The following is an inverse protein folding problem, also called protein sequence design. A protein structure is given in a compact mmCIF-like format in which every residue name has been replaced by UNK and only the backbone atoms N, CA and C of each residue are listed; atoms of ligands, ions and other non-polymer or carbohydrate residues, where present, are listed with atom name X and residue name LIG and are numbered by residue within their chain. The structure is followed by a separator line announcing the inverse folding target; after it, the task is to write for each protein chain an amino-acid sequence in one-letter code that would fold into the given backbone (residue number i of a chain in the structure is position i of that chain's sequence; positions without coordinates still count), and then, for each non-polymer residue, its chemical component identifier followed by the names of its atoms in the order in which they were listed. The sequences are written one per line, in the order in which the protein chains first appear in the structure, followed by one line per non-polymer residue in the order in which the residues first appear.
data_IF_689772433551
#
_entry.id   IF_689772433551
#
_cell.length_a   1.000
_cell.length_b   1.000
_cell.length_c   1.000
_cell.angle_alpha   90.00
_cell.angle_beta   90.00
_cell.angle_gamma   90.00
#
_symmetry.space_group_name_H-M   'P 1'
#
loop_
_entity.id
_entity.type
_entity.pdbx_description
1 polymer ?
#
# COMPACT_ATOMS: atom_id res chain seq x y z
N UNK A 1 -8.13 -14.56 5.11
CA UNK A 1 -7.13 -14.45 4.39
C UNK A 1 -6.01 -13.40 4.45
N UNK A 2 -4.33 -13.33 4.62
CA UNK A 2 -3.81 -12.21 4.63
C UNK A 2 -2.72 -12.48 3.40
N UNK A 3 -2.30 -11.24 2.59
CA UNK A 3 -1.18 -11.33 1.34
C UNK A 3 -0.37 -10.26 1.45
N UNK A 4 1.10 -9.90 1.59
CA UNK A 4 1.91 -9.19 1.29
C UNK A 4 2.40 -8.44 0.50
N UNK A 5 2.69 -7.27 -0.26
CA UNK A 5 3.08 -6.97 -1.34
C UNK A 5 4.44 -5.96 -0.56
N UNK A 6 5.49 -5.95 -1.62
CA UNK A 6 7.04 -5.73 -0.84
C UNK A 6 7.26 -4.86 -2.09
N UNK A 7 8.40 -3.63 -1.96
CA UNK A 7 8.50 -3.27 -3.13
C UNK A 7 9.86 -2.29 -2.96
N UNK A 8 10.67 -1.94 -3.83
CA UNK A 8 12.05 -1.47 -3.45
C UNK A 8 12.34 -0.27 -4.33
N UNK A 9 11.14 0.17 -4.97
CA UNK A 9 11.34 1.05 -5.99
C UNK A 9 9.96 1.88 -6.20
N UNK A 10 9.75 3.14 -5.91
CA UNK A 10 8.42 3.76 -6.39
C UNK A 10 8.43 4.33 -7.42
N UNK A 11 7.58 3.89 -8.15
CA UNK A 11 7.24 4.43 -9.57
C UNK A 11 7.01 6.07 -9.50
N UNK A 12 6.15 6.46 -8.40
CA UNK A 12 6.04 8.04 -8.35
C UNK A 12 7.47 8.63 -7.87
N UNK A 13 8.52 8.21 -7.59
CA UNK A 13 10.38 8.98 -7.45
C UNK A 13 9.79 9.82 -5.61
N UNK A 14 8.51 8.97 -4.89
CA UNK A 14 8.44 9.69 -3.20
C UNK A 14 9.22 9.34 -2.49
N UNK A 15 10.59 8.74 -2.73
CA UNK A 15 11.33 8.41 -1.76
C UNK A 15 11.88 9.40 -1.24
N UNK A 16 11.39 9.14 0.30
CA UNK A 16 12.02 10.87 1.30
C UNK A 16 10.98 11.97 0.92
N UNK A 17 9.86 11.77 0.43
CA UNK A 17 9.24 13.00 0.89
C UNK A 17 7.78 12.28 0.42
N UNK A 18 6.38 13.35 0.46
CA UNK A 18 5.38 13.49 0.18
C UNK A 18 4.62 11.79 0.47
N UNK A 19 4.56 11.49 2.02
CA UNK A 19 3.97 10.47 2.86
C UNK A 19 2.74 10.63 2.06
N UNK A 20 2.00 12.15 2.35
CA UNK A 20 0.62 11.88 2.20
C UNK A 20 -0.26 11.71 0.59
N UNK A 21 0.73 11.67 -0.08
CA UNK A 21 0.55 11.77 -1.50
C UNK A 21 0.57 10.19 -1.49
N UNK A 22 1.63 9.28 -1.11
CA UNK A 22 1.78 8.17 -1.02
C UNK A 22 0.97 7.65 -0.47
N UNK A 23 0.03 7.88 0.44
CA UNK A 23 -1.11 7.10 0.86
C UNK A 23 -2.25 7.34 0.50
N UNK A 24 -2.70 8.12 -0.29
CA UNK A 24 -3.54 8.98 -1.42
C UNK A 24 -3.36 8.09 -2.30
N UNK A 25 -2.34 7.49 -3.08
CA UNK A 25 -2.40 6.50 -4.18
C UNK A 25 -2.26 4.90 -3.57
N UNK A 26 -2.31 4.70 -2.38
CA UNK A 26 -2.38 3.27 -1.65
C UNK A 26 -3.86 3.03 -1.36
N UNK A 27 -4.65 4.05 -1.51
CA UNK A 27 -5.89 4.18 -1.24
C UNK A 27 -6.49 3.73 -2.71
N UNK A 28 -6.19 4.40 -3.53
CA UNK A 28 -6.18 4.12 -4.61
C UNK A 28 -6.39 2.14 -5.22
N UNK A 29 -4.59 2.16 -4.94
CA UNK A 29 -4.89 0.50 -5.49
C UNK A 29 -5.68 -0.33 -4.16
N UNK A 30 -6.20 -0.20 -3.17
CA UNK A 30 -7.22 -0.31 -2.11
C UNK A 30 -8.62 -0.35 -2.68
N UNK A 31 -8.93 0.14 -3.25
CA UNK A 31 -10.15 0.54 -3.90
C UNK A 31 -10.12 -0.65 -5.46
N UNK A 32 -9.16 -0.61 -5.86
CA UNK A 32 -8.97 -1.23 -7.11
C UNK A 32 -9.07 -2.64 -6.33
N UNK A 33 -8.42 -3.52 -5.25
CA UNK A 33 -8.37 -4.63 -4.79
C UNK A 33 -9.55 -4.58 -4.04
N UNK A 34 -10.52 -3.91 -3.85
CA UNK A 34 -12.28 -4.38 -3.10
C UNK A 34 -13.02 -4.49 -4.20
N UNK A 35 -13.03 -3.81 -5.33
CA UNK A 35 -13.62 -4.13 -6.42
C UNK A 35 -13.40 -5.72 -6.59
N UNK A 36 -12.22 -5.70 -7.02
CA UNK A 36 -11.76 -6.98 -7.87
C UNK A 36 -12.29 -8.49 -7.32
N UNK A 37 -11.73 -8.17 -5.43
CA UNK A 37 -11.57 -9.53 -4.58
C UNK A 37 -12.83 -9.44 -3.74
N UNK A 38 -13.35 -8.27 -3.14
CA UNK A 38 -13.97 -8.21 -1.95
C UNK A 38 -13.99 -7.15 -1.10
N UNK A 39 -15.56 -6.50 -1.09
CA UNK A 39 -15.97 -5.38 -0.01
C UNK A 39 -15.28 -6.03 1.65
N UNK A 40 -14.43 -6.86 1.77
CA UNK A 40 -14.28 -7.00 3.22
C UNK A 40 -12.48 -7.28 3.28
N UNK A 41 -12.29 -6.67 2.46
CA UNK A 41 -10.41 -6.50 2.12
C UNK A 41 -9.63 -5.33 2.36
N UNK A 42 -9.14 -5.56 3.38
CA UNK A 42 -8.57 -3.84 4.10
C UNK A 42 -7.14 -3.76 3.63
N UNK A 43 -6.58 -2.63 3.73
CA UNK A 43 -5.01 -2.70 3.16
C UNK A 43 -4.20 -2.10 4.65
N UNK A 44 -3.46 -2.03 4.94
CA UNK A 44 -2.00 -1.69 5.46
C UNK A 44 -1.08 -1.10 4.95
N UNK A 45 -0.19 -0.12 5.22
CA UNK A 45 0.75 0.36 5.05
C UNK A 45 1.69 0.34 6.51
N UNK A 46 2.37 -0.77 6.13
CA UNK A 46 3.48 -1.39 7.05
C UNK A 46 4.76 -0.08 7.13
N UNK A 47 5.60 -0.07 6.05
CA UNK A 47 6.38 0.54 5.82
C UNK A 47 5.84 1.34 4.15
N UNK A 48 7.09 2.81 4.56
CA UNK A 48 6.54 3.18 2.92
C UNK A 48 8.31 3.89 2.68
N UNK A 49 8.71 3.94 1.39
CA UNK A 49 10.45 4.34 1.05
C UNK A 49 9.86 6.35 0.73
N UNK A 50 8.48 6.64 1.11
CA UNK A 50 8.00 7.80 1.62
C UNK A 50 8.26 8.32 2.59
N UNK A 51 8.24 7.48 3.56
CA UNK A 51 8.83 7.94 5.30
C UNK A 51 9.92 7.74 5.54
N UNK A 52 10.99 6.82 4.13
CA UNK A 52 12.47 7.39 4.46
C UNK A 52 12.52 5.35 4.36
N UNK A 53 11.58 4.30 4.41
CA UNK A 53 11.80 3.17 4.74
C UNK A 53 12.78 2.79 3.66
N UNK A 54 13.96 1.70 3.62
CA UNK A 54 14.33 0.69 2.71
C UNK A 54 13.43 0.29 1.43
N UNK A 55 11.98 0.26 1.86
CA UNK A 55 11.33 -0.72 0.95
C UNK A 55 9.84 -0.02 1.21
N UNK A 56 8.87 0.11 0.44
CA UNK A 56 7.47 -0.30 0.87
C UNK A 56 7.37 -2.08 1.18
N UNK A 57 6.40 -1.99 2.45
CA UNK A 57 5.65 -2.98 2.91
C UNK A 57 3.96 -3.01 3.02
N UNK A 58 3.56 -3.48 2.33
CA UNK A 58 2.00 -3.38 2.41
C UNK A 58 1.05 -4.93 3.05
N UNK A 59 0.12 -4.48 3.60
CA UNK A 59 -0.50 -5.97 3.88
C UNK A 59 -2.02 -5.90 3.41
N UNK A 60 -2.31 -6.91 2.38
CA UNK A 60 -3.94 -6.88 2.50
C UNK A 60 -4.54 -8.03 3.37
N UNK A 61 -5.49 -7.53 4.03
CA UNK A 61 -5.93 -8.71 5.10
C UNK A 61 -7.85 -8.67 4.29
N UNK A 62 -8.07 -10.42 4.47
CA UNK A 62 -9.89 -10.35 4.24
C UNK A 62 -10.12 -10.68 5.16
N UNK A 63 -11.04 -10.09 5.98
CA UNK A 63 -12.16 -10.38 6.85
C UNK A 63 -12.94 -11.48 6.60
N UNK A 64 -13.05 -12.21 7.66
CA UNK A 64 -14.64 -12.95 7.56
C UNK A 64 -15.92 -12.16 7.87
#
# INVERSE_FOLDING_TARGET
ECFHIQGTMCPFSLENTSRALCEAVMAIDHEYFREAVSDKIELKILKTVAAGDIHCDTIYTLKE
#
